data_IF_947476270160
#
_entry.id   IF_947476270160
#
_cell.length_a   1.000
_cell.length_b   1.000
_cell.length_c   1.000
_cell.angle_alpha   90.00
_cell.angle_beta   90.00
_cell.angle_gamma   90.00
#
_symmetry.space_group_name_H-M   'P 1'
#
loop_
_entity.id
_entity.type
_entity.pdbx_description
1 polymer ?
#
# COMPACT_ATOMS: atom_id res chain seq x y z
N UNK A 1 -2.58 -8.53 -22.84
CA UNK A 1 -2.99 -7.30 -22.39
C UNK A 1 -2.00 -6.87 -21.14
N UNK A 2 -1.08 -5.78 -21.24
CA UNK A 2 0.04 -5.29 -20.63
C UNK A 2 -0.43 -3.71 -19.98
N UNK A 3 -0.80 -3.85 -18.91
CA UNK A 3 -1.11 -2.53 -18.54
C UNK A 3 0.03 -1.46 -18.05
N UNK A 4 0.21 -0.23 -18.13
CA UNK A 4 1.59 0.80 -18.41
C UNK A 4 2.74 0.74 -17.00
N UNK A 5 2.13 0.19 -16.19
CA UNK A 5 2.69 0.24 -14.58
C UNK A 5 4.17 -0.33 -14.17
N UNK A 6 5.15 -0.54 -15.38
CA UNK A 6 6.26 -1.39 -15.51
C UNK A 6 7.08 -1.46 -14.35
N UNK A 7 6.95 0.08 -13.64
CA UNK A 7 8.48 0.95 -13.05
C UNK A 7 8.67 0.24 -11.76
N UNK A 8 7.08 -0.64 -10.96
CA UNK A 8 7.38 -0.83 -9.80
C UNK A 8 6.78 -2.30 -9.23
N UNK A 9 7.43 -2.81 -10.31
CA UNK A 9 7.78 -4.56 -10.52
C UNK A 9 8.81 -5.23 -9.71
N UNK A 10 8.60 -5.68 -8.35
CA UNK A 10 9.71 -5.93 -7.17
C UNK A 10 10.21 -4.96 -6.42
N UNK A 11 9.82 -3.71 -6.62
CA UNK A 11 9.82 -2.69 -5.63
C UNK A 11 9.14 -2.81 -4.27
N UNK A 12 9.75 -2.58 -3.48
CA UNK A 12 9.10 -2.35 -1.85
C UNK A 12 8.92 -0.73 -1.74
N UNK A 13 7.41 -0.80 -1.59
CA UNK A 13 6.75 0.25 -1.46
C UNK A 13 5.74 0.42 -0.41
N UNK A 14 5.61 1.85 0.47
CA UNK A 14 5.20 2.33 1.34
C UNK A 14 4.16 2.89 1.10
N UNK A 15 2.99 2.68 1.49
CA UNK A 15 1.76 3.39 1.36
C UNK A 15 1.04 3.94 2.69
N UNK A 16 0.70 4.78 2.81
CA UNK A 16 0.28 5.70 3.86
C UNK A 16 -1.33 6.22 4.01
N UNK A 17 -2.19 5.62 4.35
CA UNK A 17 -3.48 5.96 4.04
C UNK A 17 -4.22 4.50 3.45
N UNK A 18 -3.60 3.50 3.74
CA UNK A 18 -4.04 2.46 2.43
C UNK A 18 -5.46 1.97 2.85
N UNK A 19 -6.30 2.35 3.59
CA UNK A 19 -7.34 1.35 4.44
C UNK A 19 -8.27 2.09 3.54
N UNK A 20 -8.64 3.16 2.68
CA UNK A 20 -9.73 4.46 1.57
C UNK A 20 -9.11 4.42 0.74
N UNK A 21 -10.43 5.15 0.20
CA UNK A 21 -10.21 5.95 -0.71
C UNK A 21 -9.03 6.30 -1.77
N UNK A 22 -8.14 7.45 -2.35
CA UNK A 22 -6.71 7.04 -3.03
C UNK A 22 -5.88 5.99 -2.57
N UNK A 23 -5.52 6.43 -1.46
CA UNK A 23 -4.69 5.45 -0.64
C UNK A 23 -5.13 3.63 -0.94
N UNK A 24 -6.32 3.34 -0.68
CA UNK A 24 -6.25 2.01 -1.25
C UNK A 24 -6.30 2.21 -2.48
N UNK A 25 -6.88 2.70 -3.63
CA UNK A 25 -6.88 2.51 -5.00
C UNK A 25 -5.54 2.63 -5.56
N UNK A 26 -4.42 3.59 -5.07
CA UNK A 26 -3.08 3.34 -5.11
C UNK A 26 -2.41 2.24 -4.55
N UNK A 27 -2.75 1.52 -3.72
CA UNK A 27 -1.99 0.42 -3.20
C UNK A 27 -2.25 -1.22 -3.91
N UNK A 28 -3.73 -1.00 -4.31
CA UNK A 28 -4.12 -1.86 -5.65
C UNK A 28 -3.60 -1.68 -6.94
N UNK A 29 -3.19 -0.40 -7.46
CA UNK A 29 -2.43 -0.33 -8.96
C UNK A 29 -0.94 -0.70 -8.79
N UNK A 30 -0.73 -0.50 -7.40
CA UNK A 30 0.62 -0.80 -7.10
C UNK A 30 0.97 -2.36 -7.22
N UNK A 31 0.04 -3.38 -6.10
CA UNK A 31 -0.03 -4.62 -5.95
C UNK A 31 0.06 -5.22 -7.55
N UNK A 32 -0.65 -4.79 -8.42
CA UNK A 32 -1.26 -5.45 -10.22
C UNK A 32 0.46 -4.80 -10.78
N UNK A 33 1.00 -3.28 -10.42
CA UNK A 33 2.04 -3.38 -10.99
C UNK A 33 3.50 -4.37 -10.55
N UNK A 34 2.72 -5.41 -9.79
CA UNK A 34 4.05 -6.27 -9.22
C UNK A 34 4.92 -5.52 -8.09
N UNK A 35 4.23 -4.79 -7.30
CA UNK A 35 5.10 -3.96 -5.86
C UNK A 35 4.75 -4.78 -5.06
N UNK A 36 5.91 -5.13 -4.30
CA UNK A 36 5.87 -5.20 -2.64
C UNK A 36 5.67 -4.40 -1.80
N UNK A 37 4.16 -4.09 -1.71
CA UNK A 37 3.29 -3.05 -0.83
C UNK A 37 3.22 -3.15 0.85
N UNK A 38 4.19 -2.53 1.74
CA UNK A 38 3.96 -2.44 3.11
C UNK A 38 2.94 -1.39 3.11
N UNK A 39 1.76 -1.45 3.48
CA UNK A 39 0.76 -0.70 4.02
C UNK A 39 0.54 0.29 5.72
N UNK A 40 -0.01 1.10 5.71
CA UNK A 40 -0.11 1.60 6.96
C UNK A 40 -1.35 2.64 6.74
N UNK A 41 -2.28 2.01 8.09
CA UNK A 41 -3.19 2.95 8.16
C UNK A 41 -3.93 2.78 9.67
N UNK A 42 -4.91 3.32 10.07
CA UNK A 42 -5.45 3.18 11.85
C UNK A 42 -6.64 2.05 11.18
N UNK A 43 -6.75 1.89 10.15
CA UNK A 43 -8.10 1.17 9.95
C UNK A 43 -7.64 -0.12 9.13
N UNK A 44 -8.14 -1.20 9.06
CA UNK A 44 -7.67 -2.71 8.78
C UNK A 44 -7.39 -2.48 7.09
N UNK A 45 -6.85 -3.22 6.37
CA UNK A 45 -6.47 -2.93 5.09
C UNK A 45 -7.29 -4.63 4.49
N UNK A 46 -8.12 -4.29 3.65
CA UNK A 46 -8.82 -5.58 2.59
C UNK A 46 -8.50 -5.90 1.32
N UNK A 47 -6.74 -5.77 1.48
CA UNK A 47 -6.19 -5.99 0.40
C UNK A 47 -4.94 -7.11 0.38
N UNK A 48 -4.25 -7.69 -0.52
CA UNK A 48 -3.23 -9.04 0.23
C UNK A 48 -1.70 -8.22 -0.26
N UNK A 49 -1.41 -7.20 0.70
CA UNK A 49 -0.46 -6.27 0.92
C UNK A 49 0.81 -7.65 1.72
N UNK A 50 2.28 -7.05 1.75
CA UNK A 50 3.36 -7.70 1.65
C UNK A 50 2.89 -7.81 3.07
N UNK A 51 2.89 -6.42 3.65
CA UNK A 51 2.37 -6.39 5.18
C UNK A 51 2.05 -5.26 5.49
N UNK A 52 0.83 -5.34 6.45
CA UNK A 52 0.10 -4.53 7.14
C UNK A 52 0.37 -4.24 8.25
N UNK A 53 1.01 -2.62 8.97
CA UNK A 53 1.14 -1.91 9.99
C UNK A 53 0.17 -1.23 10.33
N UNK A 54 -0.54 -1.28 11.12
CA UNK A 54 -1.33 -0.37 12.00
C UNK A 54 -0.94 0.76 12.70
N UNK A 55 -0.91 1.76 12.24
CA UNK A 55 -0.65 2.94 12.77
C UNK A 55 -1.07 4.33 13.03
N UNK A 56 -1.42 4.74 13.81
CA UNK A 56 -1.77 6.15 13.85
C UNK A 56 -0.66 7.20 13.73
N UNK A 57 -0.53 7.78 12.38
CA UNK A 57 0.80 8.76 12.20
C UNK A 57 0.97 10.36 12.72
N UNK A 58 -0.22 10.48 13.52
CA UNK A 58 -0.40 11.70 14.51
C UNK A 58 0.20 11.52 15.67
N UNK A 59 0.83 10.46 16.34
CA UNK A 59 1.22 9.59 17.48
C UNK A 59 2.42 9.46 17.03
N UNK A 60 3.48 10.22 17.77
CA UNK A 60 4.93 9.86 17.42
C UNK A 60 5.27 8.92 18.32
N UNK A 61 5.81 7.66 18.09
CA UNK A 61 6.30 7.06 19.15
C UNK A 61 7.87 6.93 19.37
N UNK A 62 8.32 7.28 20.62
CA UNK A 62 9.61 7.54 20.89
C UNK A 62 10.14 6.03 21.05
#
# INVERSE_FOLDING_TARGET
>A
MTSPHFGFAEKRVVVTGAASGIGYRTTELLLEAGAHVVALDRNPVDLKVAQFVPVDMTEATT
#
